data_IF_038500476199
#
_entry.id   IF_038500476199
#
_cell.length_a   1.000
_cell.length_b   1.000
_cell.length_c   1.000
_cell.angle_alpha   90.00
_cell.angle_beta   90.00
_cell.angle_gamma   90.00
#
_symmetry.space_group_name_H-M   'P 1'
#
loop_
_entity.id
_entity.type
_entity.pdbx_description
1 polymer ?
#
# COMPACT_ATOMS: atom_id res chain seq x y z
N UNK A 1 -20.51 -3.57 -64.42
CA UNK A 1 -20.79 -4.36 -63.15
C UNK A 1 -21.83 -4.10 -62.11
N UNK A 2 -23.10 -4.99 -61.77
CA UNK A 2 -24.10 -4.30 -60.92
C UNK A 2 -23.36 -4.47 -59.24
N UNK A 3 -23.51 -3.59 -58.48
CA UNK A 3 -23.71 -3.31 -57.05
C UNK A 3 -24.83 -3.28 -56.39
N UNK A 4 -24.67 -3.58 -55.21
CA UNK A 4 -25.98 -3.08 -53.93
C UNK A 4 -25.24 -2.08 -53.28
N UNK A 5 -25.95 -1.33 -52.61
CA UNK A 5 -25.85 -0.12 -51.70
C UNK A 5 -25.11 -1.22 -50.34
N UNK A 6 -23.84 -0.91 -49.98
CA UNK A 6 -23.14 -1.27 -48.92
C UNK A 6 -22.04 -2.24 -49.21
N UNK A 7 -22.35 -2.57 -50.62
CA UNK A 7 -21.30 -4.01 -51.29
C UNK A 7 -19.78 -2.91 -51.40
N UNK A 8 -19.08 -3.77 -51.10
CA UNK A 8 -17.52 -3.10 -50.64
C UNK A 8 -17.39 -3.31 -52.26
N UNK A 9 -16.75 -2.19 -52.83
CA UNK A 9 -15.94 -1.68 -54.24
C UNK A 9 -14.83 -2.00 -54.05
N UNK A 10 -13.96 -1.95 -53.41
CA UNK A 10 -12.55 -2.20 -53.04
C UNK A 10 -11.87 -1.96 -51.40
N UNK A 11 -10.49 -2.31 -50.89
CA UNK A 11 -10.29 -2.57 -50.13
C UNK A 11 -8.57 -2.03 -49.73
N UNK A 12 -8.19 -0.66 -49.26
CA UNK A 12 -6.82 -0.40 -49.40
C UNK A 12 -6.07 -1.28 -48.34
N UNK A 13 -4.93 -1.51 -48.44
CA UNK A 13 -4.31 -2.55 -47.98
C UNK A 13 -4.14 -1.94 -45.91
N UNK A 14 -4.51 -2.16 -45.02
CA UNK A 14 -4.49 -1.90 -43.61
C UNK A 14 -3.75 -2.31 -42.65
N UNK A 15 -2.87 -2.82 -43.19
CA UNK A 15 -1.66 -3.37 -42.15
C UNK A 15 -1.03 -2.56 -41.08
N UNK A 16 -0.78 -1.23 -42.36
CA UNK A 16 0.12 0.07 -41.28
C UNK A 16 -1.30 0.95 -40.16
N UNK A 17 -2.59 0.80 -40.70
CA UNK A 17 -3.49 1.26 -39.96
C UNK A 17 -3.79 0.24 -38.74
N UNK A 18 -3.93 -0.88 -38.38
CA UNK A 18 -4.10 -2.12 -37.47
C UNK A 18 -3.12 -1.49 -36.76
N UNK A 19 -1.92 -1.51 -36.70
CA UNK A 19 -0.59 -0.79 -36.39
C UNK A 19 -0.70 0.33 -35.75
N UNK A 20 -1.33 0.94 -36.08
CA UNK A 20 -1.67 2.73 -35.46
C UNK A 20 -2.91 2.72 -34.82
N UNK A 21 -4.20 1.39 -34.41
CA UNK A 21 -5.13 1.22 -34.16
C UNK A 21 -4.59 0.59 -32.95
N UNK A 22 -3.84 -0.32 -33.24
CA UNK A 22 -3.06 -1.31 -31.85
C UNK A 22 -2.59 0.10 -30.77
N UNK A 23 -1.48 0.63 -31.41
CA UNK A 23 -1.15 1.37 -30.84
C UNK A 23 -1.94 2.84 -30.17
N UNK A 24 -2.82 3.09 -30.47
CA UNK A 24 -3.94 3.88 -29.89
C UNK A 24 -4.70 3.67 -28.82
N UNK A 25 -5.17 2.24 -28.98
CA UNK A 25 -5.83 1.49 -28.15
C UNK A 25 -5.03 0.99 -26.77
N UNK A 26 -3.61 0.60 -26.99
CA UNK A 26 -2.66 0.53 -25.76
C UNK A 26 -2.24 1.82 -25.04
N UNK A 27 -2.45 2.90 -26.37
CA UNK A 27 -2.58 4.78 -25.43
C UNK A 27 -3.75 4.44 -24.31
N UNK A 28 -4.70 4.53 -24.75
CA UNK A 28 -6.05 4.44 -24.54
C UNK A 28 -5.86 4.02 -22.97
N UNK A 29 -5.26 2.46 -23.04
CA UNK A 29 -5.34 1.59 -21.76
C UNK A 29 -4.35 2.39 -21.00
N UNK A 30 -3.56 2.91 -21.53
CA UNK A 30 -2.44 3.17 -20.38
C UNK A 30 -2.50 5.16 -19.45
N UNK A 31 -3.89 5.46 -20.73
CA UNK A 31 -4.31 6.99 -20.13
C UNK A 31 -5.66 6.92 -19.08
N UNK A 32 -6.48 5.40 -19.15
CA UNK A 32 -7.21 4.96 -18.02
C UNK A 32 -6.48 4.70 -17.06
N UNK A 33 -5.65 3.95 -17.27
CA UNK A 33 -5.00 3.37 -15.72
C UNK A 33 -4.01 4.69 -15.09
N UNK A 34 -3.38 5.22 -15.69
CA UNK A 34 -2.75 6.97 -15.37
C UNK A 34 -3.80 7.62 -14.76
N UNK A 35 -5.36 7.44 -15.10
CA UNK A 35 -6.72 8.69 -14.73
C UNK A 35 -7.06 7.62 -13.25
N UNK A 36 -7.28 6.41 -13.43
CA UNK A 36 -7.89 5.74 -12.19
C UNK A 36 -6.66 6.03 -10.98
N UNK A 37 -5.21 5.67 -11.35
CA UNK A 37 -4.39 6.17 -10.09
C UNK A 37 -4.48 7.82 -9.62
N UNK A 38 -4.05 8.20 -10.59
CA UNK A 38 -4.57 9.85 -9.76
C UNK A 38 -5.83 10.07 -9.51
N UNK A 39 -6.77 9.60 -9.51
CA UNK A 39 -7.78 9.93 -9.02
C UNK A 39 -8.29 9.12 -7.86
N UNK A 40 -7.57 7.64 -7.38
CA UNK A 40 -7.32 6.89 -6.10
C UNK A 40 -6.41 8.29 -5.60
N UNK A 41 -5.20 8.81 -5.40
CA UNK A 41 -4.67 9.69 -5.03
C UNK A 41 -5.39 10.78 -4.15
N UNK A 42 -5.43 11.19 -5.31
CA UNK A 42 -6.50 12.27 -5.03
C UNK A 42 -7.56 12.07 -4.01
N UNK A 43 -8.22 11.02 -3.86
CA UNK A 43 -9.19 10.52 -2.86
C UNK A 43 -8.75 10.34 -1.87
N UNK A 44 -7.80 9.41 -1.42
CA UNK A 44 -7.12 9.41 -0.61
C UNK A 44 -6.50 10.52 0.36
N UNK A 45 -5.70 11.25 -0.21
CA UNK A 45 -5.31 12.68 0.06
C UNK A 45 -6.67 13.09 0.57
N UNK A 46 -7.61 13.81 -0.05
CA UNK A 46 -8.71 14.29 0.56
C UNK A 46 -9.48 13.67 1.95
N UNK A 47 -9.28 12.54 1.66
CA UNK A 47 -9.17 11.26 3.30
C UNK A 47 -8.33 11.67 4.54
N UNK A 48 -7.07 11.52 3.95
CA UNK A 48 -6.06 12.01 4.86
C UNK A 48 -6.05 13.36 5.52
N UNK A 49 -6.04 14.47 4.50
CA UNK A 49 -5.90 15.77 5.08
C UNK A 49 -6.90 16.30 4.95
N UNK A 50 -7.94 15.25 5.59
CA UNK A 50 -9.77 16.35 5.70
C UNK A 50 -9.47 17.18 6.97
N UNK A 51 -9.75 18.46 6.96
CA UNK A 51 -9.58 19.31 8.50
C UNK A 51 -8.71 19.88 8.31
N UNK A 52 -7.57 19.98 7.18
CA UNK A 52 -6.42 20.42 7.28
C UNK A 52 -5.60 19.58 8.11
N UNK A 53 -5.69 18.84 8.32
CA UNK A 53 -5.07 17.60 9.57
C UNK A 53 -4.11 16.44 9.15
N UNK A 54 -3.49 16.47 9.39
CA UNK A 54 -2.13 15.08 9.37
C UNK A 54 -2.73 14.40 10.49
N UNK A 55 -2.32 12.90 10.04
CA UNK A 55 -3.52 11.89 10.88
C UNK A 55 -2.16 11.06 10.96
N UNK A 56 -2.74 10.05 12.01
CA UNK A 56 -1.38 9.05 12.54
C UNK A 56 -1.52 7.80 11.56
N UNK A 57 -0.69 7.25 10.36
CA UNK A 57 -0.56 5.84 9.73
C UNK A 57 -0.32 4.81 11.25
N UNK A 58 -0.09 4.88 12.07
CA UNK A 58 0.12 4.06 13.09
C UNK A 58 -0.79 3.97 14.15
N UNK A 59 -0.72 2.82 14.90
CA UNK A 59 -1.58 3.03 15.98
C UNK A 59 -0.34 2.16 17.23
N UNK A 60 -0.90 3.25 18.66
CA UNK A 60 0.45 3.25 19.51
C UNK A 60 0.55 4.19 20.56
N UNK A 61 1.18 4.23 21.63
CA UNK A 61 2.05 5.61 22.53
C UNK A 61 2.41 6.23 21.16
N UNK A 62 2.29 7.73 21.74
CA UNK A 62 3.78 8.70 21.28
C UNK A 62 4.75 8.88 21.80
N UNK A 63 5.92 7.57 21.44
CA UNK A 63 6.81 7.81 22.77
C UNK A 63 7.66 8.97 22.63
N UNK A 64 8.36 9.62 21.20
CA UNK A 64 8.86 10.75 21.29
C UNK A 64 7.84 11.90 20.48
N UNK A 65 8.16 13.04 20.44
CA UNK A 65 7.30 13.80 19.26
C UNK A 65 8.35 15.07 18.60
N UNK A 66 8.46 14.87 17.78
CA UNK A 66 10.20 15.30 16.97
C UNK A 66 9.55 16.97 15.89
N UNK A 67 8.45 17.37 16.04
CA UNK A 67 7.79 18.20 15.37
C UNK A 67 7.44 19.26 16.32
N UNK A 68 7.32 20.85 16.08
CA UNK A 68 6.98 21.57 16.64
C UNK A 68 5.46 22.10 16.10
N UNK A 69 4.51 23.48 16.56
CA UNK A 69 3.96 24.41 15.82
C UNK A 69 5.01 25.40 15.24
N UNK A 70 4.76 25.98 13.86
CA UNK A 70 5.71 26.86 13.08
C UNK A 70 6.94 25.82 12.02
N UNK A 71 7.07 24.36 12.56
CA UNK A 71 7.70 23.95 11.66
C UNK A 71 6.96 23.43 10.37
N UNK A 72 8.40 23.00 9.48
CA UNK A 72 8.12 22.35 8.26
C UNK A 72 8.49 21.07 7.67
N UNK A 73 7.38 20.54 7.85
CA UNK A 73 7.32 19.06 7.36
C UNK A 73 7.06 18.61 5.73
N UNK A 74 7.74 17.74 5.25
CA UNK A 74 7.47 17.03 4.47
C UNK A 74 7.87 15.32 4.54
N UNK A 75 7.46 14.49 3.65
CA UNK A 75 7.78 12.68 3.30
C UNK A 75 9.20 12.59 4.02
N UNK A 76 10.04 12.80 3.78
CA UNK A 76 11.03 12.61 4.90
C UNK A 76 11.26 13.13 6.28
N UNK A 77 9.99 13.71 6.74
CA UNK A 77 10.10 14.21 8.26
C UNK A 77 9.42 13.47 9.06
N UNK A 78 10.79 13.21 9.62
CA UNK A 78 10.36 12.24 11.38
C UNK A 78 9.33 13.13 12.05
N UNK A 79 8.06 12.35 12.60
CA UNK A 79 6.98 12.97 12.72
C UNK A 79 7.37 12.49 14.80
N UNK A 80 7.52 11.08 15.31
CA UNK A 80 7.14 10.58 16.33
C UNK A 80 7.30 9.31 16.06
N UNK A 81 8.21 8.99 17.42
CA UNK A 81 8.55 7.36 17.77
C UNK A 81 6.95 6.57 18.46
N UNK A 82 6.29 5.79 18.04
CA UNK A 82 5.31 4.78 18.23
C UNK A 82 5.34 3.58 18.80
N UNK A 83 5.26 3.86 20.01
CA UNK A 83 5.01 2.41 21.20
C UNK A 83 4.48 1.96 21.34
N UNK A 84 3.94 0.60 21.46
CA UNK A 84 3.12 -0.12 22.30
C UNK A 84 3.59 -1.51 23.04
N UNK A 85 3.90 -1.33 24.37
CA UNK A 85 3.68 -3.01 25.08
C UNK A 85 3.21 -3.02 25.89
N UNK A 86 1.55 -2.84 25.49
CA UNK A 86 0.56 -3.61 26.45
C UNK A 86 0.28 -5.28 25.90
N UNK A 87 0.91 -5.31 24.42
CA UNK A 87 1.37 -6.86 24.56
C UNK A 87 2.50 -7.04 24.22
N UNK A 88 3.22 -7.71 24.87
CA UNK A 88 4.55 -7.93 24.46
C UNK A 88 5.15 -9.47 23.91
N UNK A 89 6.03 -9.49 22.98
CA UNK A 89 6.30 -10.71 21.87
C UNK A 89 7.10 -11.30 22.47
N UNK A 90 7.49 -12.09 21.86
CA UNK A 90 8.93 -13.34 22.41
C UNK A 90 9.06 -14.02 21.75
N UNK A 91 10.27 -14.49 21.44
CA UNK A 91 10.83 -15.22 20.19
C UNK A 91 11.64 -16.06 20.54
N UNK A 92 10.94 -17.87 21.00
CA UNK A 92 11.70 -18.43 21.32
C UNK A 92 12.22 -20.46 20.44
N UNK A 93 13.09 -20.55 20.77
CA UNK A 93 13.73 -21.67 19.78
C UNK A 93 13.02 -23.29 20.26
N UNK A 94 12.42 -23.57 19.85
CA UNK A 94 12.20 -25.22 20.38
C UNK A 94 12.48 -26.14 19.12
N UNK A 95 13.02 -27.75 19.96
CA UNK A 95 13.80 -28.28 18.75
C UNK A 95 12.46 -29.02 17.64
N UNK A 96 13.22 -28.61 16.54
CA UNK A 96 12.72 -29.17 14.95
C UNK A 96 11.02 -29.92 15.40
N UNK A 97 11.62 -31.17 15.97
CA UNK A 97 10.39 -31.69 16.10
C UNK A 97 9.27 -31.52 17.18
N UNK A 98 9.34 -30.63 18.09
CA UNK A 98 8.61 -30.14 18.75
C UNK A 98 7.97 -28.94 18.30
N UNK A 99 8.50 -28.16 17.89
CA UNK A 99 7.94 -27.25 17.00
C UNK A 99 7.27 -27.49 15.81
N UNK A 100 7.61 -28.62 15.27
CA UNK A 100 6.25 -29.33 14.67
C UNK A 100 4.62 -29.80 15.34
N UNK A 101 4.60 -29.83 15.86
CA UNK A 101 3.63 -30.02 16.91
C UNK A 101 3.07 -29.26 17.81
N UNK A 102 3.31 -28.26 17.24
CA UNK A 102 2.94 -26.64 18.14
C UNK A 102 2.28 -25.77 16.65
N UNK A 103 1.02 -25.72 17.48
CA UNK A 103 -0.15 -24.49 16.25
C UNK A 103 -0.18 -23.25 16.40
N UNK A 104 -0.49 -22.20 15.47
CA UNK A 104 -0.82 -21.11 15.86
C UNK A 104 -2.34 -21.08 16.54
N UNK A 105 -2.23 -20.46 17.72
CA UNK A 105 -3.36 -19.75 18.47
C UNK A 105 -3.19 -21.00 19.82
N UNK A 106 -2.27 -21.76 20.02
CA UNK A 106 -1.97 -22.64 21.26
C UNK A 106 -1.71 -22.22 22.43
N UNK A 107 -2.24 -22.12 23.55
CA UNK A 107 -2.15 -21.34 24.71
C UNK A 107 -0.53 -21.83 25.19
N UNK A 108 0.14 -20.91 25.76
CA UNK A 108 1.81 -21.12 26.65
C UNK A 108 1.68 -20.72 27.80
N UNK A 109 2.19 -21.42 28.48
CA UNK A 109 3.01 -20.64 29.87
C UNK A 109 4.21 -19.80 29.23
N UNK A 110 4.53 -18.80 30.13
CA UNK A 110 5.52 -17.71 29.89
C UNK A 110 6.04 -17.63 31.37
N UNK A 111 7.86 -18.15 31.77
CA UNK A 111 7.76 -17.94 33.05
C UNK A 111 9.11 -17.26 33.10
N UNK A 112 9.16 -15.96 33.42
CA UNK A 112 10.26 -14.93 33.44
C UNK A 112 11.19 -16.03 34.49
N UNK A 113 12.35 -15.57 33.65
CA UNK A 113 13.99 -16.23 34.28
C UNK A 113 14.32 -15.53 35.45
N UNK A 114 13.90 -14.30 35.83
CA UNK A 114 14.49 -13.68 36.99
C UNK A 114 13.66 -13.53 37.80
N UNK A 115 12.35 -13.41 37.88
CA UNK A 115 11.35 -13.75 38.87
C UNK A 115 10.85 -15.08 39.34
N UNK A 116 10.83 -15.82 38.13
CA UNK A 116 9.73 -16.95 38.01
C UNK A 116 8.37 -16.87 37.74
N UNK A 117 8.11 -15.50 37.89
CA UNK A 117 6.48 -15.29 37.85
C UNK A 117 6.07 -16.08 36.41
N UNK A 118 5.14 -16.35 36.52
CA UNK A 118 4.15 -17.00 35.34
C UNK A 118 2.79 -16.00 34.66
N UNK A 119 3.56 -15.98 33.58
CA UNK A 119 2.48 -15.18 32.43
C UNK A 119 2.07 -16.13 31.73
N UNK A 120 0.49 -16.24 31.43
CA UNK A 120 -0.13 -16.81 30.11
C UNK A 120 0.38 -16.02 28.95
N UNK A 121 0.75 -16.96 27.61
CA UNK A 121 0.54 -16.11 26.35
C UNK A 121 0.01 -17.06 25.13
N UNK A 122 0.64 -16.58 24.11
CA UNK A 122 -0.49 -17.26 22.95
C UNK A 122 0.50 -17.23 21.82
N UNK A 123 0.32 -18.70 21.13
CA UNK A 123 1.52 -19.16 20.13
C UNK A 123 0.78 -18.22 18.87
N UNK A 124 1.42 -16.93 18.12
CA UNK A 124 0.81 -16.20 16.91
C UNK A 124 1.45 -17.14 15.86
N UNK A 125 2.88 -17.50 15.49
CA UNK A 125 3.33 -18.26 14.52
C UNK A 125 4.46 -19.45 15.25
N UNK A 126 4.90 -20.31 13.56
CA UNK A 126 5.59 -21.37 14.15
C UNK A 126 6.27 -21.30 12.56
N UNK A 127 8.16 -21.04 12.91
CA UNK A 127 8.46 -20.67 11.72
C UNK A 127 8.44 -22.05 10.95
N UNK A 128 8.69 -21.79 9.44
CA UNK A 128 9.15 -23.26 8.43
C UNK A 128 10.43 -23.46 8.22
N UNK A 129 11.32 -22.32 8.94
CA UNK A 129 12.45 -22.42 8.37
C UNK A 129 13.62 -23.43 9.88
N UNK A 130 14.52 -24.58 9.24
CA UNK A 130 14.74 -25.25 10.54
C UNK A 130 16.38 -24.16 10.56
N UNK A 131 16.89 -23.70 11.60
CA UNK A 131 17.90 -23.14 12.27
C UNK A 131 19.12 -23.60 12.99
N UNK A 132 20.45 -23.83 13.03
CA UNK A 132 21.25 -24.74 14.09
C UNK A 132 21.83 -23.90 14.95
N UNK A 133 20.84 -23.83 16.33
CA UNK A 133 21.65 -22.74 17.50
C UNK A 133 22.91 -23.41 18.15
N UNK A 134 23.74 -22.50 18.59
CA UNK A 134 24.63 -23.27 20.01
C UNK A 134 24.44 -24.82 20.21
N UNK A 135 25.65 -25.57 20.13
CA UNK A 135 25.68 -26.82 20.31
C UNK A 135 25.23 -27.87 19.04
N UNK A 136 24.89 -27.27 17.85
CA UNK A 136 24.79 -28.22 16.74
C UNK A 136 23.08 -28.30 16.93
N UNK A 137 22.09 -28.24 17.91
CA UNK A 137 20.80 -28.22 17.71
C UNK A 137 19.66 -27.49 17.19
N UNK A 138 18.97 -28.62 15.79
CA UNK A 138 18.05 -28.01 15.10
C UNK A 138 16.88 -27.40 15.57
N UNK A 139 16.22 -26.32 15.45
CA UNK A 139 15.47 -25.36 15.81
C UNK A 139 14.48 -24.81 14.71
N UNK A 140 13.21 -24.22 15.32
CA UNK A 140 12.44 -23.61 14.96
C UNK A 140 11.96 -22.51 15.84
N UNK A 141 11.83 -21.38 15.10
CA UNK A 141 11.12 -20.39 16.11
C UNK A 141 9.80 -20.46 16.20
N UNK A 142 9.39 -20.18 17.25
CA UNK A 142 7.96 -20.03 17.34
C UNK A 142 8.28 -18.63 18.65
N UNK A 143 6.92 -18.01 17.71
CA UNK A 143 6.16 -16.63 17.82
C UNK A 143 5.07 -16.62 19.24
N UNK A 144 5.40 -15.88 20.35
CA UNK A 144 4.42 -15.69 21.28
C UNK A 144 3.96 -14.65 21.85
N UNK A 145 2.78 -14.35 22.27
CA UNK A 145 2.37 -12.80 22.70
C UNK A 145 1.79 -13.38 23.92
N UNK A 146 2.25 -12.05 24.93
CA UNK A 146 1.43 -11.85 26.26
C UNK A 146 1.00 -10.94 26.31
N UNK A 147 0.11 -10.76 27.13
CA UNK A 147 -0.77 -9.25 27.77
C UNK A 147 0.57 -8.74 28.80
N UNK A 148 1.18 -7.05 28.96
CA UNK A 148 2.12 -6.76 29.63
C UNK A 148 0.94 -6.26 31.21
N UNK A 149 1.50 -6.93 32.33
CA UNK A 149 1.05 -7.03 33.47
C UNK A 149 1.43 -5.32 33.59
N UNK A 150 1.98 -4.62 33.16
CA UNK A 150 2.48 -3.38 33.79
C UNK A 150 3.82 -2.85 33.82
N UNK A 151 4.70 -4.55 34.26
CA UNK A 151 6.15 -4.50 34.38
C UNK A 151 6.88 -5.28 33.40
N UNK A 152 6.15 -5.26 33.00
CA UNK A 152 6.93 -6.32 31.58
C UNK A 152 7.36 -5.28 30.91
N UNK A 153 9.43 -5.44 30.19
CA UNK A 153 10.07 -4.68 29.98
C UNK A 153 10.82 -5.40 28.49
N UNK A 154 11.62 -4.71 27.92
CA UNK A 154 12.50 -5.17 27.04
C UNK A 154 13.86 -6.30 27.98
N UNK A 155 14.27 -5.82 29.10
CA UNK A 155 14.96 -6.40 30.08
C UNK A 155 14.78 -7.50 30.50
N UNK A 156 13.54 -7.94 30.63
CA UNK A 156 13.15 -9.38 30.93
C UNK A 156 13.64 -10.37 29.73
N UNK A 157 14.06 -12.04 30.19
CA UNK A 157 14.03 -13.34 29.40
C UNK A 157 12.89 -14.33 30.39
N UNK A 158 12.45 -14.72 29.21
CA UNK A 158 11.65 -15.42 29.64
C UNK A 158 11.53 -17.99 29.27
N UNK A 159 11.67 -18.14 29.72
CA UNK A 159 11.41 -19.48 29.14
C UNK A 159 10.19 -20.16 28.82
N UNK A 160 9.16 -20.49 27.43
CA UNK A 160 7.83 -20.70 27.58
C UNK A 160 7.95 -21.98 27.02
N UNK A 161 6.76 -22.75 27.24
CA UNK A 161 6.20 -24.28 27.83
C UNK A 161 4.80 -23.99 27.01
N UNK A 162 4.69 -25.06 25.81
CA UNK A 162 3.77 -25.18 25.75
C UNK A 162 3.45 -26.78 25.03
N UNK A 163 2.43 -26.72 26.45
CA UNK A 163 1.80 -28.13 27.02
C UNK A 163 3.11 -28.66 27.74
N UNK A 164 3.35 -29.77 27.35
CA UNK A 164 4.71 -30.45 28.01
C UNK A 164 6.16 -30.23 27.06
N UNK A 165 6.05 -29.80 25.75
CA UNK A 165 6.91 -28.95 25.51
C UNK A 165 8.00 -28.02 25.60
N UNK A 166 9.33 -28.03 25.84
CA UNK A 166 9.80 -26.72 26.77
C UNK A 166 10.65 -25.64 25.27
N UNK A 167 11.16 -24.40 25.52
CA UNK A 167 12.28 -23.92 24.63
C UNK A 167 13.44 -24.22 24.80
N UNK A 168 13.59 -24.10 23.71
CA UNK A 168 15.41 -24.68 24.04
C UNK A 168 16.00 -23.56 24.61
N UNK A 169 16.16 -22.74 24.71
CA UNK A 169 16.64 -21.60 24.78
C UNK A 169 15.74 -20.35 25.59
N UNK A 170 15.76 -19.23 26.89
CA UNK A 170 15.29 -18.27 26.59
C UNK A 170 15.43 -16.95 25.39
N UNK A 171 14.19 -16.37 25.86
CA UNK A 171 13.44 -15.16 24.95
C UNK A 171 13.51 -13.96 25.76
N UNK A 172 14.19 -12.98 24.72
CA UNK A 172 13.89 -11.75 25.29
C UNK A 172 11.96 -11.60 24.89
N UNK A 173 11.63 -10.50 25.35
CA UNK A 173 10.72 -9.64 25.30
C UNK A 173 10.79 -8.51 24.24
N UNK A 174 9.39 -7.99 23.29
CA UNK A 174 9.81 -7.11 22.38
C UNK A 174 8.22 -6.30 22.43
N UNK A 175 8.22 -5.33 22.44
CA UNK A 175 6.97 -4.37 22.37
C UNK A 175 6.09 -4.71 21.28
N UNK A 176 4.85 -4.75 21.06
CA UNK A 176 4.01 -5.15 19.84
C UNK A 176 4.24 -4.22 18.87
N UNK A 177 4.41 -3.15 19.05
CA UNK A 177 5.01 -1.67 18.43
C UNK A 177 6.11 -1.12 18.93
N UNK A 178 6.81 -0.94 18.02
CA UNK A 178 8.32 0.20 18.05
C UNK A 178 8.46 0.82 16.67
N UNK A 179 8.23 1.56 16.35
CA UNK A 179 8.58 2.00 15.32
C UNK A 179 8.81 3.64 14.99
N UNK A 180 9.62 4.14 13.86
CA UNK A 180 9.57 5.64 13.99
C UNK A 180 8.29 5.98 12.66
N UNK A 181 7.15 7.26 13.08
CA UNK A 181 6.48 7.42 11.78
C UNK A 181 7.28 8.58 11.32
N UNK A 182 7.39 8.74 9.66
CA UNK A 182 7.57 9.56 8.96
C UNK A 182 6.38 9.92 8.24
N UNK A 183 6.24 11.41 8.07
CA UNK A 183 5.26 11.98 7.00
C UNK A 183 4.85 11.60 5.65
N UNK A 184 5.44 10.18 5.38
CA UNK A 184 5.52 9.80 4.50
C UNK A 184 4.33 9.96 2.90
N UNK A 185 3.00 10.28 3.56
CA UNK A 185 2.07 10.22 2.44
C UNK A 185 1.95 12.33 2.56
N UNK A 186 2.76 13.11 2.89
CA UNK A 186 3.30 14.19 2.12
C UNK A 186 3.83 14.20 1.25
N UNK A 187 3.54 14.85 -0.29
CA UNK A 187 3.79 14.78 -1.31
C UNK A 187 3.83 16.91 -1.39
N UNK A 188 5.21 16.82 -0.83
CA UNK A 188 5.61 18.26 -0.63
C UNK A 188 5.61 19.02 0.94
N UNK A 189 5.55 20.15 1.20
CA UNK A 189 6.40 21.09 2.39
C UNK A 189 5.36 21.47 3.02
N UNK A 190 4.61 21.36 4.06
CA UNK A 190 3.29 22.00 5.00
C UNK A 190 3.58 22.35 6.18
N UNK A 191 3.52 23.77 6.60
CA UNK A 191 3.75 24.38 7.56
C UNK A 191 3.00 23.68 8.93
N UNK A 192 3.05 23.09 10.17
CA UNK A 192 2.49 23.15 11.22
C UNK A 192 1.52 24.30 12.15
N UNK A 193 0.25 24.28 12.05
CA UNK A 193 -0.20 25.36 12.69
C UNK A 193 -0.38 25.25 14.35
N UNK A 194 -0.82 24.17 14.43
CA UNK A 194 -0.62 23.26 15.87
C UNK A 194 -0.80 21.81 15.89
N UNK A 195 -0.33 21.50 16.70
CA UNK A 195 -0.08 19.88 17.38
C UNK A 195 -1.43 19.81 18.16
N UNK A 196 -2.30 18.84 17.62
CA UNK A 196 -3.17 18.15 18.25
C UNK A 196 -3.04 16.86 19.37
N UNK A 197 -1.79 16.69 19.55
CA UNK A 197 -1.27 15.37 20.39
C UNK A 197 -0.02 15.87 21.16
N UNK A 198 0.09 14.96 22.14
CA UNK A 198 1.52 15.36 22.99
C UNK A 198 2.02 13.55 23.35
N UNK A 199 3.47 13.49 23.58
CA UNK A 199 4.14 12.71 24.25
C UNK A 199 3.49 12.06 25.35
N UNK A 200 2.82 10.53 25.36
CA UNK A 200 2.76 9.86 26.14
C UNK A 200 1.27 9.77 25.93
N UNK A 201 0.44 10.40 24.59
CA UNK A 201 -0.84 10.27 24.05
C UNK A 201 -0.53 8.98 23.58
N UNK A 202 -2.13 8.25 23.55
CA UNK A 202 -2.45 6.87 22.99
C UNK A 202 -3.31 7.41 21.24
N UNK A 203 -2.47 7.11 20.19
CA UNK A 203 -3.15 7.14 19.04
C UNK A 203 -3.64 5.74 18.19
N UNK A 204 -4.52 6.20 17.21
CA UNK A 204 -4.80 5.24 16.10
C UNK A 204 -4.97 5.55 14.91
N UNK A 205 -4.55 4.63 13.80
CA UNK A 205 -4.58 4.80 12.40
C UNK A 205 -5.57 5.74 12.19
N UNK A 206 -5.28 7.24 11.57
CA UNK A 206 -6.60 8.26 11.60
C UNK A 206 -6.65 9.01 12.28
N UNK A 207 -6.11 8.68 13.86
CA UNK A 207 -5.91 10.04 14.81
C UNK A 207 -5.01 11.34 14.54
N UNK A 208 -5.85 12.45 14.21
CA UNK A 208 -5.27 13.65 13.74
C UNK A 208 -3.91 14.23 14.66
N UNK A 209 -2.52 14.43 14.19
CA UNK A 209 -1.51 14.64 14.74
C UNK A 209 -1.34 16.07 15.16
N UNK A 210 -1.58 16.91 13.80
CA UNK A 210 -1.35 18.20 13.82
C UNK A 210 -2.13 18.89 12.96
N UNK A 211 -1.80 20.12 12.94
CA UNK A 211 -3.39 20.67 11.75
C UNK A 211 -1.64 21.85 11.07
N UNK A 212 -2.76 21.53 9.85
CA UNK A 212 -1.41 22.55 8.80
C UNK A 212 -2.05 23.84 8.87
N UNK A 213 -1.49 24.94 8.70
CA UNK A 213 -1.68 26.08 7.59
C UNK A 213 -2.87 25.91 6.75
N UNK A 214 -4.02 26.48 6.47
CA UNK A 214 -4.77 27.01 5.31
C UNK A 214 -3.96 26.70 3.84
N UNK A 215 -2.92 27.76 3.90
CA UNK A 215 -2.06 28.17 2.76
C UNK A 215 -1.15 26.76 2.34
N UNK A 216 -0.83 26.15 3.34
CA UNK A 216 0.10 24.70 3.31
C UNK A 216 -1.23 23.93 2.46
N UNK A 217 -2.43 23.60 3.03
CA UNK A 217 -3.10 22.68 3.06
C UNK A 217 -4.10 22.96 1.49
N UNK A 218 -3.82 24.01 1.41
CA UNK A 218 -4.47 24.29 -0.07
C UNK A 218 -3.63 23.99 -1.21
N UNK A 219 -2.06 24.40 -0.83
CA UNK A 219 -1.19 24.15 -1.66
C UNK A 219 -0.93 22.59 -2.23
N UNK A 220 -0.93 21.89 -0.89
CA UNK A 220 -0.70 20.02 -1.18
C UNK A 220 -1.78 19.98 -1.32
N UNK A 221 -3.32 19.81 -1.61
CA UNK A 221 -4.56 19.50 -2.58
C UNK A 221 -4.49 20.00 -3.76
N UNK A 222 -4.28 21.11 -4.04
CA UNK A 222 -4.02 21.52 -5.51
C UNK A 222 -3.11 20.66 -6.06
N UNK A 223 -2.12 20.57 -5.40
CA UNK A 223 -1.14 19.27 -6.55
C UNK A 223 -2.14 18.16 -6.96
N UNK A 224 -2.19 17.16 -6.04
CA UNK A 224 -3.11 16.32 -6.48
C UNK A 224 -4.25 17.01 -7.26
N UNK A 225 -4.86 17.92 -7.13
CA UNK A 225 -5.94 18.41 -8.07
C UNK A 225 -5.06 18.34 -9.43
N UNK A 226 -4.06 18.80 -9.89
CA UNK A 226 -3.40 19.31 -10.57
C UNK A 226 -3.08 18.01 -11.47
N UNK A 227 -2.78 16.87 -10.90
CA UNK A 227 -2.33 15.75 -11.06
C UNK A 227 -3.82 14.83 -11.92
N UNK A 228 -4.68 15.07 -11.16
CA UNK A 228 -5.99 14.62 -11.50
C UNK A 228 -6.61 15.15 -12.82
N UNK A 229 -6.21 16.58 -13.00
CA UNK A 229 -6.97 17.35 -13.92
C UNK A 229 -5.83 16.83 -15.09
N UNK A 230 -4.63 16.53 -14.95
CA UNK A 230 -3.39 16.34 -15.90
C UNK A 230 -3.76 15.01 -16.87
N UNK A 231 -4.03 14.01 -15.76
CA UNK A 231 -4.02 12.72 -16.24
C UNK A 231 -5.86 12.56 -17.29
N UNK A 232 -6.66 13.58 -16.38
CA UNK A 232 -7.85 13.22 -17.27
C UNK A 232 -7.85 14.26 -18.61
N UNK A 233 -6.74 15.26 -19.03
CA UNK A 233 -6.74 15.47 -20.40
C UNK A 233 -6.09 14.69 -21.05
N UNK A 234 -5.44 14.02 -20.60
CA UNK A 234 -4.42 12.83 -21.37
C UNK A 234 -5.44 11.63 -21.99
N UNK A 235 -6.60 11.59 -20.89
CA UNK A 235 -7.37 10.65 -20.90
C UNK A 235 -8.24 10.86 -22.34
N UNK A 236 -8.88 11.80 -22.35
CA UNK A 236 -9.45 12.60 -23.19
C UNK A 236 -8.87 12.79 -24.73
N UNK A 237 -7.67 13.07 -24.40
CA UNK A 237 -6.59 13.19 -25.49
C UNK A 237 -6.66 11.50 -26.35
N UNK A 238 -6.00 10.58 -25.32
CA UNK A 238 -6.24 9.22 -25.88
C UNK A 238 -7.67 8.67 -26.85
N UNK A 239 -8.71 9.23 -25.91
CA UNK A 239 -10.27 9.01 -26.76
C UNK A 239 -10.30 9.28 -27.60
N UNK A 240 -9.85 10.92 -28.33
CA UNK A 240 -9.71 11.41 -29.47
C UNK A 240 -9.03 10.80 -30.26
N UNK A 241 -7.95 9.84 -29.81
CA UNK A 241 -6.98 9.43 -30.63
C UNK A 241 -7.01 8.14 -31.33
N UNK A 242 -7.70 7.11 -30.59
CA UNK A 242 -8.33 6.16 -30.98
C UNK A 242 -9.26 6.59 -31.77
N UNK A 243 -10.55 7.46 -31.59
CA UNK A 243 -11.83 7.32 -32.44
C UNK A 243 -11.19 7.96 -33.96
N UNK A 244 -10.57 8.88 -33.79
CA UNK A 244 -9.85 9.51 -35.29
C UNK A 244 -9.09 8.62 -36.14
N UNK A 245 -8.57 7.54 -35.58
CA UNK A 245 -7.47 6.53 -35.83
C UNK A 245 -8.43 5.39 -36.49
N UNK A 246 -10.04 5.14 -35.89
CA UNK A 246 -10.69 4.06 -36.03
C UNK A 246 -11.52 4.65 -37.30
N UNK A 247 -11.82 5.84 -37.24
CA UNK A 247 -12.80 6.86 -38.63
C UNK A 247 -11.56 6.74 -39.65
N UNK A 248 -10.33 6.75 -39.13
CA UNK A 248 -9.84 6.44 -40.81
C UNK A 248 -9.71 5.02 -40.92
N UNK A 249 -9.76 3.94 -40.32
CA UNK A 249 -9.38 2.77 -40.64
C UNK A 249 -10.69 2.62 -40.99
N UNK A 250 -11.83 2.78 -40.72
CA UNK A 250 -13.00 2.47 -41.23
C UNK A 250 -13.07 2.99 -43.10
N UNK A 251 -12.14 4.13 -43.10
CA UNK A 251 -12.59 4.71 -44.59
C UNK A 251 -11.55 4.07 -45.47
N UNK A 252 -11.15 2.71 -45.15
CA UNK A 252 -9.95 2.37 -46.23
C UNK A 252 -10.83 0.89 -46.54
N UNK A 253 -12.28 1.19 -45.94
CA UNK A 253 -12.99 0.25 -47.28
C UNK A 253 -13.95 1.04 -47.82
N UNK A 254 -13.70 1.10 -49.01
CA UNK A 254 -14.72 2.00 -49.94
C UNK A 254 -16.03 1.33 -50.50
N UNK A 255 -17.43 1.27 -49.92
CA UNK A 255 -18.69 0.91 -50.37
C UNK A 255 -19.13 1.30 -51.36
N UNK A 256 -20.36 0.66 -51.96
CA UNK A 256 -21.44 1.17 -52.85
C UNK A 256 -22.29 2.39 -51.70
N UNK A 257 -22.23 3.96 -52.41
CA UNK A 257 -23.23 4.65 -52.10
C UNK A 257 -24.91 4.32 -51.97
N UNK A 258 -24.84 3.61 -53.17
CA UNK A 258 -26.34 3.52 -53.73
C UNK A 258 -26.12 2.45 -54.44
N UNK A 259 -27.02 1.56 -54.55
CA UNK A 259 -27.25 0.54 -55.60
C UNK A 259 -27.31 0.79 -57.13
N UNK A 260 -26.70 0.18 -57.90
CA UNK A 260 -26.41 0.92 -59.41
C UNK A 260 -25.73 0.04 -60.57
N UNK A 261 -25.70 0.34 -61.14
CA UNK A 261 -23.87 -0.47 -62.25
C UNK A 261 -22.95 0.52 -62.49
N UNK A 262 -22.14 0.13 -61.72
CA UNK A 262 -20.78 0.73 -62.14
C UNK A 262 -20.29 1.29 -63.51
N UNK A 263 -19.71 2.35 -64.01
CA UNK A 263 -20.00 2.79 -65.65
C UNK A 263 -17.87 2.32 -66.15
N UNK A 264 -17.80 3.08 -65.05
CA UNK A 264 -16.13 3.11 -65.18
C UNK A 264 -15.29 3.02 -63.87
N UNK A 265 -14.52 2.05 -63.88
CA UNK A 265 -13.26 1.87 -63.21
C UNK A 265 -11.90 2.75 -63.38
N UNK A 266 -11.59 3.50 -62.64
CA UNK A 266 -10.88 4.25 -62.63
C UNK A 266 -9.43 4.13 -61.29
N UNK A 267 -9.41 3.15 -60.91
CA UNK A 267 -8.66 2.59 -59.85
C UNK A 267 -8.22 0.92 -60.23
N UNK A 268 -6.76 0.89 -60.25
CA UNK A 268 -5.84 -0.03 -60.54
C UNK A 268 -5.63 -1.02 -59.25
N UNK A 269 -5.81 -2.11 -59.04
CA UNK A 269 -5.08 -2.84 -57.72
C UNK A 269 -3.96 -3.63 -58.24
#
# INVERSE_FOLDING_TARGET
DQVTEGQVLYQIDRSSMESQLTSASNGLERAKDSYADALADYNEAQSLFSGNTYKSTRTGYIKNLYIQAGDRVGGQTTVADIYDDRVMKLKVPFLAGDAAAIAPGTPCAITLTDTGEMLAGTVTSVSNMDETITGGRIVRYVHVEAANPGGLTTAHTAVVTVGDLICSEEGSFEPSVETTMSAEDLDGSVEIEALLVAEGDYVTAGTPLFQMTAKSADKLMRNYENSLNSAKQQLENAENSIESTQDKYDNYTITAPISGQVITKNVNA
#
